data_IF_646739339629
#
_entry.id   IF_646739339629
#
_cell.length_a   1.000
_cell.length_b   1.000
_cell.length_c   1.000
_cell.angle_alpha   90.00
_cell.angle_beta   90.00
_cell.angle_gamma   90.00
#
_symmetry.space_group_name_H-M   'P 1'
#
loop_
_entity.id
_entity.type
_entity.pdbx_description
1 polymer ?
#
# COMPACT_ATOMS: atom_id res chain seq x y z
N UNK A 1 -24.04 -52.01 -10.54
CA UNK A 1 -24.06 -50.73 -9.37
C UNK A 1 -22.65 -50.77 -8.44
N UNK A 2 -22.24 -51.93 -8.19
CA UNK A 2 -21.27 -52.22 -7.31
C UNK A 2 -19.97 -51.62 -7.34
N UNK A 3 -19.52 -51.31 -8.88
CA UNK A 3 -18.35 -50.43 -8.85
C UNK A 3 -17.53 -48.95 -8.91
N UNK A 4 -19.15 -48.15 -8.39
CA UNK A 4 -18.88 -47.01 -8.08
C UNK A 4 -18.80 -46.76 -6.48
N UNK A 5 -18.99 -47.64 -5.41
CA UNK A 5 -18.86 -48.14 -4.55
C UNK A 5 -17.30 -47.85 -3.95
N UNK A 6 -16.36 -48.61 -4.96
CA UNK A 6 -15.12 -48.91 -4.70
C UNK A 6 -13.95 -47.62 -4.73
N UNK A 7 -14.68 -46.97 -6.06
CA UNK A 7 -13.65 -45.74 -5.77
C UNK A 7 -13.84 -44.74 -5.03
N UNK A 8 -15.22 -44.50 -4.16
CA UNK A 8 -15.49 -43.87 -3.09
C UNK A 8 -14.62 -44.07 -1.87
N UNK A 9 -14.41 -45.34 -1.62
CA UNK A 9 -14.01 -46.27 -0.92
C UNK A 9 -11.92 -45.78 -1.02
N UNK A 10 -11.37 -45.92 -1.89
CA UNK A 10 -10.05 -45.58 -2.70
C UNK A 10 -9.41 -44.15 -2.45
N UNK A 11 -10.57 -43.44 -2.80
CA UNK A 11 -10.33 -41.83 -2.02
C UNK A 11 -10.41 -41.73 -1.22
N UNK A 12 -11.37 -41.62 -0.12
CA UNK A 12 -11.13 -41.62 1.15
C UNK A 12 -10.08 -42.67 1.94
N UNK A 13 -9.77 -43.86 1.74
CA UNK A 13 -8.32 -44.30 1.85
C UNK A 13 -7.00 -43.93 1.35
N UNK A 14 -7.41 -43.20 0.29
CA UNK A 14 -5.74 -42.31 -0.24
C UNK A 14 -5.95 -41.34 0.82
N UNK A 15 -7.18 -40.33 0.94
CA UNK A 15 -6.55 -38.93 1.85
C UNK A 15 -6.26 -39.79 3.54
N UNK A 16 -6.88 -40.94 3.89
CA UNK A 16 -6.41 -41.39 5.20
C UNK A 16 -5.15 -42.17 5.02
N UNK A 17 -4.64 -42.15 3.96
CA UNK A 17 -3.57 -42.53 4.24
C UNK A 17 -2.50 -41.40 3.73
N UNK A 18 -2.40 -40.47 3.58
CA UNK A 18 -1.95 -39.03 3.45
C UNK A 18 -1.88 -38.37 5.15
N UNK A 19 -3.04 -38.67 5.74
CA UNK A 19 -3.08 -37.88 7.14
C UNK A 19 -2.43 -38.70 7.69
N UNK A 20 -2.61 -39.93 7.91
CA UNK A 20 -1.48 -41.26 9.04
C UNK A 20 -0.08 -40.59 8.72
N UNK A 21 0.31 -40.27 7.14
CA UNK A 21 1.63 -40.59 6.71
C UNK A 21 2.43 -39.17 7.45
N UNK A 22 1.57 -38.04 7.73
CA UNK A 22 1.27 -36.34 8.00
C UNK A 22 1.57 -36.71 9.64
N UNK A 23 0.41 -37.21 10.00
CA UNK A 23 0.47 -37.38 11.42
C UNK A 23 1.67 -38.52 12.22
N UNK A 24 1.95 -39.56 11.21
CA UNK A 24 3.44 -39.89 11.48
C UNK A 24 4.94 -38.92 11.67
N UNK A 25 4.83 -38.27 10.90
CA UNK A 25 5.89 -37.44 10.45
C UNK A 25 5.44 -35.57 11.66
N UNK A 26 4.01 -35.61 12.15
CA UNK A 26 3.98 -34.50 13.18
C UNK A 26 4.76 -35.25 14.60
N UNK A 27 3.74 -36.46 14.82
CA UNK A 27 4.42 -37.42 16.00
C UNK A 27 5.67 -37.68 16.09
N UNK A 28 6.28 -37.48 15.45
CA UNK A 28 8.66 -37.90 15.62
C UNK A 28 8.77 -36.11 15.59
N UNK A 29 7.71 -35.26 15.69
CA UNK A 29 8.44 -33.47 15.85
C UNK A 29 9.23 -33.41 17.89
N UNK A 30 8.49 -33.98 18.62
CA UNK A 30 8.57 -33.58 20.14
C UNK A 30 9.96 -34.58 20.39
N UNK A 31 10.31 -35.69 19.54
CA UNK A 31 11.41 -36.65 19.73
C UNK A 31 13.01 -35.71 19.18
N UNK A 32 12.43 -34.52 18.07
CA UNK A 32 13.76 -33.85 17.44
C UNK A 32 13.26 -32.03 17.43
N UNK A 33 13.00 -31.51 19.39
CA UNK A 33 12.92 -30.48 19.31
C UNK A 33 13.76 -29.37 18.89
N UNK A 34 15.12 -30.16 19.10
CA UNK A 34 16.17 -28.56 18.51
C UNK A 34 16.13 -28.37 16.80
N UNK A 35 16.47 -29.55 16.37
CA UNK A 35 16.36 -28.96 15.33
C UNK A 35 14.96 -28.36 14.44
N UNK A 36 13.89 -29.04 15.27
CA UNK A 36 12.64 -28.44 14.85
C UNK A 36 12.67 -26.95 15.33
N UNK A 37 12.97 -26.23 16.02
CA UNK A 37 12.83 -25.08 16.69
C UNK A 37 13.88 -24.03 15.80
N UNK A 38 14.79 -24.82 15.69
CA UNK A 38 15.47 -24.06 14.36
C UNK A 38 14.94 -23.75 13.33
N UNK A 39 14.53 -24.69 12.52
CA UNK A 39 13.84 -24.77 11.31
C UNK A 39 12.39 -23.49 11.35
N UNK A 40 11.87 -23.70 12.40
CA UNK A 40 10.78 -22.86 12.49
C UNK A 40 10.97 -21.86 12.65
N UNK A 41 11.94 -21.09 13.45
CA UNK A 41 12.77 -19.45 13.61
C UNK A 41 13.20 -19.19 12.90
N UNK A 42 13.82 -20.12 11.81
CA UNK A 42 14.45 -19.56 10.15
C UNK A 42 13.46 -19.15 9.55
N UNK A 43 12.45 -20.36 8.86
CA UNK A 43 11.06 -19.99 8.38
C UNK A 43 10.40 -18.76 8.73
N UNK A 44 10.06 -18.28 10.10
CA UNK A 44 9.14 -17.40 10.70
C UNK A 44 9.80 -16.25 10.54
N UNK A 45 11.45 -16.27 10.75
CA UNK A 45 12.08 -14.54 10.38
C UNK A 45 12.01 -14.25 8.98
N UNK A 46 12.38 -15.29 7.91
CA UNK A 46 12.34 -14.93 6.45
C UNK A 46 11.27 -14.26 6.35
N UNK A 47 10.01 -15.13 6.50
CA UNK A 47 8.52 -15.12 6.44
C UNK A 47 8.19 -13.27 7.02
N UNK A 48 8.67 -12.72 8.37
CA UNK A 48 8.28 -11.64 8.84
C UNK A 48 8.69 -10.88 8.08
N UNK A 49 10.39 -10.58 7.13
CA UNK A 49 11.24 -10.06 6.88
C UNK A 49 9.99 -9.50 5.44
N UNK A 50 9.58 -10.48 5.06
CA UNK A 50 9.02 -10.62 3.30
C UNK A 50 7.72 -9.88 3.63
N UNK A 51 6.94 -9.92 4.88
CA UNK A 51 5.70 -9.37 5.60
C UNK A 51 6.18 -7.94 5.31
N UNK A 52 7.12 -7.67 6.68
CA UNK A 52 7.30 -6.33 6.58
C UNK A 52 7.66 -5.39 5.42
N UNK A 53 8.95 -5.95 4.01
CA UNK A 53 9.02 -4.87 3.43
C UNK A 53 7.77 -4.94 2.26
N UNK A 54 7.05 -5.52 2.27
CA UNK A 54 5.58 -5.78 1.31
C UNK A 54 4.52 -4.94 1.77
N UNK A 55 4.69 -4.94 3.51
CA UNK A 55 3.19 -3.66 3.86
C UNK A 55 4.23 -2.70 3.81
N UNK A 56 5.28 -2.35 4.26
CA UNK A 56 5.69 -1.22 3.93
C UNK A 56 5.83 -0.25 2.26
N UNK A 57 5.75 -1.30 1.18
CA UNK A 57 5.97 -0.93 0.14
C UNK A 57 4.20 -0.86 -0.26
N UNK A 58 3.42 -1.27 -0.12
CA UNK A 58 2.24 -1.17 0.01
C UNK A 58 1.52 0.24 0.62
N UNK A 59 1.89 0.18 1.76
CA UNK A 59 2.03 1.69 2.07
C UNK A 59 2.16 2.97 1.66
N UNK A 60 3.26 2.39 1.22
CA UNK A 60 4.07 3.56 0.83
C UNK A 60 2.80 3.80 -0.46
N UNK A 61 2.78 3.09 -1.79
CA UNK A 61 2.36 2.83 -2.91
C UNK A 61 0.96 3.67 -2.32
N UNK A 62 -0.12 3.10 -1.04
CA UNK A 62 -0.99 3.47 -1.16
C UNK A 62 -1.47 5.03 -0.82
N UNK A 63 -0.45 5.27 0.22
CA UNK A 63 -0.09 6.80 0.53
C UNK A 63 0.18 7.59 -0.81
N UNK A 64 0.92 7.50 -1.76
CA UNK A 64 1.19 8.10 -2.87
C UNK A 64 0.03 8.14 -3.67
N UNK A 65 -0.95 7.30 -4.50
CA UNK A 65 -1.89 6.85 -5.03
C UNK A 65 -2.69 7.68 -4.41
N UNK A 66 -3.08 7.77 -2.83
CA UNK A 66 -4.36 8.07 -2.04
C UNK A 66 -3.93 9.98 -2.35
N UNK A 67 -2.91 10.50 -2.29
CA UNK A 67 -2.88 11.84 -2.09
C UNK A 67 -3.15 12.64 -3.05
N UNK A 68 -3.83 12.06 -4.30
CA UNK A 68 -3.99 13.09 -5.47
C UNK A 68 -5.45 12.66 -5.66
N UNK A 69 -6.28 13.75 -5.79
CA UNK A 69 -7.56 13.20 -6.42
C UNK A 69 -7.16 13.34 -8.18
N UNK A 70 -8.22 12.15 -8.73
CA UNK A 70 -8.08 12.34 -10.13
C UNK A 70 -9.16 13.87 -10.67
N UNK A 71 -9.89 14.19 -9.81
CA UNK A 71 -10.88 15.39 -10.30
C UNK A 71 -9.98 16.84 -9.64
N UNK A 72 -9.03 16.54 -8.89
CA UNK A 72 -8.09 17.92 -8.69
C UNK A 72 -6.92 17.85 -9.77
N UNK A 73 -6.59 19.59 -10.63
CA UNK A 73 -5.42 19.48 -11.03
C UNK A 73 -4.87 20.74 -10.47
N UNK A 74 -3.30 20.28 -10.71
CA UNK A 74 -2.25 21.45 -10.47
C UNK A 74 -2.08 22.37 -11.37
N UNK A 75 -1.68 23.83 -11.50
CA UNK A 75 -1.68 24.59 -12.56
C UNK A 75 -0.18 24.93 -11.94
N UNK A 76 0.81 25.01 -12.77
CA UNK A 76 1.88 25.57 -12.74
C UNK A 76 2.17 26.52 -13.59
N UNK A 77 2.84 27.79 -13.44
CA UNK A 77 3.42 28.60 -14.48
C UNK A 77 4.29 27.86 -15.86
N UNK A 78 4.30 27.45 -17.10
CA UNK A 78 5.28 27.53 -17.75
C UNK A 78 6.93 27.54 -17.33
N UNK A 79 7.85 26.82 -17.61
CA UNK A 79 9.27 26.46 -16.93
C UNK A 79 9.71 26.91 -15.44
N UNK A 80 8.60 26.60 -14.71
CA UNK A 80 8.17 25.85 -13.78
C UNK A 80 8.34 24.63 -13.08
N UNK A 81 9.81 24.05 -12.26
CA UNK A 81 9.87 22.74 -12.35
C UNK A 81 9.07 22.37 -10.57
N UNK A 82 8.42 23.64 -10.00
CA UNK A 82 8.19 23.40 -8.61
C UNK A 82 7.37 24.19 -8.61
N UNK A 83 6.18 24.21 -7.65
CA UNK A 83 5.46 25.06 -6.93
C UNK A 83 5.95 26.40 -6.59
N UNK A 84 6.86 26.00 -5.65
CA UNK A 84 7.79 27.15 -5.13
C UNK A 84 8.20 28.10 -5.93
N UNK A 85 8.62 27.48 -7.21
CA UNK A 85 9.22 28.85 -8.14
C UNK A 85 7.88 29.28 -9.57
N UNK A 86 6.58 28.49 -9.37
CA UNK A 86 5.55 28.45 -10.35
C UNK A 86 4.85 30.25 -9.18
N UNK A 87 5.32 31.67 -10.09
CA UNK A 87 4.19 32.19 -9.67
C UNK A 87 3.39 32.80 -10.86
N UNK A 88 1.79 32.77 -10.32
CA UNK A 88 0.61 33.58 -10.97
C UNK A 88 0.37 34.64 -10.78
N UNK A 89 0.24 35.43 -11.64
CA UNK A 89 -0.25 36.95 -11.35
C UNK A 89 -2.33 37.16 -10.61
N UNK A 90 -2.68 37.57 -10.21
CA UNK A 90 -3.98 37.57 -9.66
C UNK A 90 -5.16 37.47 -11.14
N UNK A 91 -4.75 38.15 -11.85
CA UNK A 91 -5.48 38.38 -13.60
C UNK A 91 -5.23 36.50 -13.94
N UNK A 92 -4.36 35.69 -13.80
CA UNK A 92 -3.63 34.69 -14.48
C UNK A 92 -4.59 33.59 -13.49
N UNK A 93 -4.20 33.98 -12.03
CA UNK A 93 -5.22 33.02 -11.14
C UNK A 93 -6.71 32.67 -11.29
N UNK A 94 -7.28 34.37 -11.84
CA UNK A 94 -8.71 34.37 -11.72
C UNK A 94 -9.36 34.00 -13.86
N UNK A 95 -8.24 34.17 -14.72
CA UNK A 95 -8.28 33.55 -16.07
C UNK A 95 -8.28 31.86 -16.07
N UNK A 96 -7.82 31.10 -14.98
CA UNK A 96 -7.52 30.16 -14.84
C UNK A 96 -9.07 29.12 -14.23
N UNK A 97 -9.34 30.36 -13.00
CA UNK A 97 -10.62 29.47 -12.27
C UNK A 97 -11.59 30.05 -13.01
N UNK A 98 -12.06 30.67 -13.63
CA UNK A 98 -13.10 31.08 -14.76
C UNK A 98 -12.74 30.03 -16.25
N UNK A 99 -12.10 29.26 -16.94
CA UNK A 99 -11.73 28.56 -17.52
C UNK A 99 -13.14 27.34 -17.49
N UNK A 100 -13.45 26.67 -18.92
CA UNK A 100 -14.60 25.72 -19.11
C UNK A 100 -13.88 24.01 -18.70
N UNK A 101 -14.52 23.78 -17.66
CA UNK A 101 -13.99 22.53 -16.61
C UNK A 101 -14.03 23.01 -15.62
N UNK A 102 -13.89 23.70 -15.05
CA UNK A 102 -13.92 23.80 -13.50
C UNK A 102 -14.82 23.47 -12.91
N UNK A 103 -14.93 22.47 -11.78
CA UNK A 103 -16.26 22.20 -11.08
C UNK A 103 -16.75 23.78 -10.12
N UNK A 104 -17.85 23.76 -9.97
CA UNK A 104 -18.18 25.35 -9.79
C UNK A 104 -19.72 24.60 -8.31
N UNK A 105 -19.51 25.32 -7.36
CA UNK A 105 -20.42 24.89 -5.92
C UNK A 105 -21.54 26.20 -5.81
N UNK A 106 -22.35 26.60 -4.61
CA UNK A 106 -22.94 27.49 -4.70
C UNK A 106 -22.31 28.79 -4.13
N UNK A 107 -21.04 28.76 -3.32
CA UNK A 107 -20.26 29.60 -3.50
C UNK A 107 -19.08 30.24 -4.31
N UNK A 108 -19.38 29.69 -5.53
CA UNK A 108 -18.05 29.97 -7.08
C UNK A 108 -17.54 28.48 -7.55
N UNK A 109 -16.75 29.06 -8.02
CA UNK A 109 -15.77 28.12 -8.81
C UNK A 109 -14.58 27.22 -7.67
N UNK A 110 -14.63 25.83 -7.71
CA UNK A 110 -13.39 25.42 -6.97
C UNK A 110 -12.12 25.26 -7.15
N UNK A 111 -11.48 26.29 -7.15
CA UNK A 111 -10.20 26.80 -7.26
C UNK A 111 -9.64 27.45 -6.03
N UNK A 112 -8.53 27.37 -5.64
CA UNK A 112 -7.63 27.65 -4.34
C UNK A 112 -6.29 28.13 -5.26
N UNK A 113 -6.19 29.69 -5.37
CA UNK A 113 -5.21 30.45 -5.49
C UNK A 113 -3.39 30.33 -4.40
N UNK A 114 -3.56 29.20 -4.44
CA UNK A 114 -2.41 29.07 -3.43
C UNK A 114 -0.92 30.07 -3.45
N UNK A 115 -0.77 30.46 -2.02
CA UNK A 115 0.84 31.66 -2.10
C UNK A 115 1.45 30.76 -0.97
N UNK A 116 2.74 30.02 -2.09
CA UNK A 116 4.03 29.65 -1.37
C UNK A 116 5.09 30.29 -0.87
N UNK A 117 5.12 31.33 0.22
CA UNK A 117 6.14 31.99 1.06
C UNK A 117 7.08 31.39 1.47
N UNK A 118 8.43 31.75 1.83
CA UNK A 118 9.55 31.35 2.03
C UNK A 118 9.32 32.17 3.51
N UNK A 119 9.22 32.43 4.69
CA UNK A 119 9.80 33.26 5.96
C UNK A 119 10.48 33.23 6.29
N UNK A 120 11.98 33.92 6.50
CA UNK A 120 13.33 33.43 7.58
C UNK A 120 12.33 33.90 9.21
N UNK A 121 12.46 32.65 10.31
CA UNK A 121 11.72 32.75 11.12
C UNK A 121 13.48 33.00 11.81
N UNK A 122 14.40 33.82 12.85
CA UNK A 122 14.83 33.66 14.06
C UNK A 122 14.91 32.46 14.60
N UNK A 123 15.87 31.72 15.36
CA UNK A 123 15.96 30.60 16.01
C UNK A 123 15.43 30.74 16.87
N UNK A 124 14.62 30.35 17.67
CA UNK A 124 13.92 30.17 19.30
C UNK A 124 14.81 30.22 20.62
N UNK A 125 16.04 29.68 20.30
CA UNK A 125 17.15 29.97 21.31
C UNK A 125 18.28 30.44 21.07
N UNK A 126 18.11 31.35 19.66
CA UNK A 126 19.56 32.41 19.94
C UNK A 126 19.15 33.68 19.18
N UNK A 127 17.88 34.05 19.08
CA UNK A 127 17.33 34.94 18.37
C UNK A 127 18.05 35.00 16.91
#
# INVERSE_FOLDING_TARGET
MAVRSSAMRRLLNWFSQIAALAWFNLSTIPDRRGPVAAAMFGIAGVVAVFVGTLSIAQGFRQATTASGSPQTAIVMRSGSDTEMVSMLMGEETRLITDAPGIARNTNGPLASAELFAIIGLPKRSTG
#
